data_IF_557810424263
#
_entry.id   IF_557810424263
#
_cell.length_a   1.000
_cell.length_b   1.000
_cell.length_c   1.000
_cell.angle_alpha   90.00
_cell.angle_beta   90.00
_cell.angle_gamma   90.00
#
_symmetry.space_group_name_H-M   'P 1'
#
loop_
_entity.id
_entity.type
_entity.pdbx_description
1 polymer ?
#
# COMPACT_ATOMS: atom_id res chain seq x y z
N UNK A 1 4.11 6.33 13.74
CA UNK A 1 3.06 7.24 13.18
C UNK A 1 2.18 6.25 13.51
N UNK A 2 2.44 4.51 12.27
CA UNK A 2 0.97 4.11 11.42
C UNK A 2 0.83 3.24 13.00
N UNK A 3 1.37 2.66 14.11
CA UNK A 3 1.57 1.85 15.02
C UNK A 3 0.75 2.67 15.92
N UNK A 4 0.96 3.63 16.09
CA UNK A 4 0.31 4.67 17.45
C UNK A 4 -1.46 5.06 16.62
N UNK A 5 -1.81 4.84 15.57
CA UNK A 5 -2.81 4.99 14.86
C UNK A 5 -3.74 3.50 15.56
N UNK A 6 -2.94 2.78 14.86
CA UNK A 6 -3.68 1.41 15.33
C UNK A 6 -3.87 0.87 16.89
N UNK A 7 -2.90 1.69 17.74
CA UNK A 7 -2.81 1.26 19.31
C UNK A 7 -3.86 2.49 19.87
N UNK A 8 -4.14 3.27 18.83
CA UNK A 8 -5.26 4.19 19.75
C UNK A 8 -6.71 3.49 18.90
N UNK A 9 -7.04 2.40 18.55
CA UNK A 9 -8.32 2.16 18.13
C UNK A 9 -8.58 3.23 16.78
N UNK A 10 -7.48 4.07 15.81
CA UNK A 10 -7.81 4.86 15.10
C UNK A 10 -7.74 4.36 13.92
N UNK A 11 -8.91 4.20 13.05
CA UNK A 11 -9.06 3.24 11.64
C UNK A 11 -7.83 4.31 10.86
N UNK A 12 -6.83 3.66 9.98
CA UNK A 12 -5.91 4.10 9.28
C UNK A 12 -6.98 4.37 8.05
N UNK A 13 -6.58 5.45 6.98
CA UNK A 13 -7.30 5.66 5.72
C UNK A 13 -6.19 6.01 4.71
N UNK A 14 -7.40 6.17 3.44
CA UNK A 14 -6.84 6.91 2.14
C UNK A 14 -5.76 7.28 2.72
N UNK A 15 -5.05 8.59 3.12
CA UNK A 15 -4.47 9.62 3.49
C UNK A 15 -3.22 8.93 4.07
N UNK A 16 -3.53 8.32 4.96
CA UNK A 16 -2.23 7.05 6.39
C UNK A 16 -1.58 6.45 5.40
N UNK A 17 -2.11 5.59 4.29
CA UNK A 17 -1.43 4.27 3.87
C UNK A 17 -0.44 4.84 2.77
N UNK A 18 -0.82 5.90 1.91
CA UNK A 18 0.77 6.29 0.88
C UNK A 18 1.81 6.43 1.50
N UNK A 19 1.64 7.37 2.77
CA UNK A 19 2.73 7.83 3.82
C UNK A 19 3.39 6.39 3.96
N UNK A 20 2.61 5.93 4.39
CA UNK A 20 3.68 4.24 5.22
C UNK A 20 3.91 3.57 4.29
N UNK A 21 3.50 3.18 3.03
CA UNK A 21 4.05 1.77 1.97
C UNK A 21 5.18 3.07 1.27
N UNK A 22 5.39 4.72 1.13
CA UNK A 22 6.52 5.17 1.30
C UNK A 22 7.46 4.84 2.19
N UNK A 23 7.10 4.69 2.99
CA UNK A 23 8.21 4.68 4.55
C UNK A 23 8.91 2.97 4.48
N UNK A 24 8.09 2.55 4.17
CA UNK A 24 8.09 0.98 3.97
C UNK A 24 9.24 0.45 3.09
N UNK A 25 9.51 1.18 1.93
CA UNK A 25 10.48 1.07 1.02
C UNK A 25 11.70 1.53 1.21
N UNK A 26 11.81 2.30 2.42
CA UNK A 26 13.33 2.44 2.70
C UNK A 26 14.07 1.75 3.97
N UNK A 27 12.96 0.74 4.49
CA UNK A 27 13.18 -0.01 5.24
C UNK A 27 13.98 -1.59 5.03
N UNK A 28 13.88 -1.88 3.45
CA UNK A 28 13.85 -3.23 3.44
C UNK A 28 13.60 -4.80 3.25
N UNK A 29 12.05 -4.03 4.50
CA UNK A 29 11.56 -5.27 4.68
C UNK A 29 10.44 -6.00 3.97
N UNK A 30 11.10 -6.81 3.22
CA UNK A 30 9.83 -7.29 1.97
C UNK A 30 8.42 -7.75 2.51
N UNK A 31 8.29 -8.18 3.97
CA UNK A 31 7.16 -8.82 4.37
C UNK A 31 6.20 -8.16 5.14
N UNK A 32 6.80 -6.44 5.29
CA UNK A 32 6.51 -5.54 5.83
C UNK A 32 4.89 -4.95 4.73
N UNK A 33 6.04 -4.98 3.04
CA UNK A 33 4.98 -4.78 2.74
C UNK A 33 4.12 -5.37 2.22
N UNK A 34 3.72 -6.79 2.16
CA UNK A 34 2.17 -7.14 1.82
C UNK A 34 1.34 -7.37 3.00
N UNK A 35 2.11 -7.53 4.61
CA UNK A 35 1.37 -7.13 5.41
C UNK A 35 0.38 -5.63 5.50
N UNK A 36 1.32 -4.37 4.72
CA UNK A 36 0.88 -3.08 5.08
C UNK A 36 -0.35 -3.35 3.31
N UNK A 37 -0.65 -3.67 2.31
CA UNK A 37 -1.26 -4.15 1.54
C UNK A 37 -2.56 -5.18 1.77
N UNK A 38 -2.17 -6.01 2.79
CA UNK A 38 -3.45 -6.77 3.57
C UNK A 38 -4.32 -5.78 4.55
N UNK A 39 -3.44 -4.70 5.01
CA UNK A 39 -4.37 -3.65 5.80
C UNK A 39 -4.77 -2.50 4.79
N UNK A 40 -4.63 -2.75 3.42
CA UNK A 40 -5.54 -1.55 2.63
C UNK A 40 -6.50 -2.35 2.31
N UNK A 41 -6.76 -3.35 2.01
CA UNK A 41 -7.81 -4.37 1.52
C UNK A 41 -8.71 -4.77 2.75
N UNK A 42 -8.30 -4.91 4.06
CA UNK A 42 -9.25 -4.93 5.33
C UNK A 42 -9.61 -3.39 5.52
N UNK A 43 -9.21 -2.64 5.02
CA UNK A 43 -9.81 -1.15 5.31
C UNK A 43 -10.53 -0.54 4.15
N UNK A 44 -10.39 -1.10 3.15
CA UNK A 44 -12.08 -1.19 1.80
C UNK A 44 -10.68 0.36 1.63
N UNK A 45 -9.51 0.11 1.39
CA UNK A 45 -8.75 1.54 0.75
C UNK A 45 -7.77 1.10 -0.36
N UNK A 46 -8.31 -0.11 -0.71
CA UNK A 46 -7.23 -0.50 -1.79
C UNK A 46 -7.68 -0.48 -3.40
N UNK A 47 -9.04 0.35 -3.18
CA UNK A 47 -9.84 0.63 -4.89
C UNK A 47 -9.21 2.29 -4.57
N UNK A 48 -8.66 3.05 -3.58
CA UNK A 48 -8.36 4.07 -3.83
C UNK A 48 -6.82 4.28 -4.88
N UNK A 49 -6.85 5.38 -5.93
CA UNK A 49 -5.41 5.44 -7.15
C UNK A 49 -4.58 5.80 -6.19
N UNK A 50 -4.72 6.66 -5.35
CA UNK A 50 -3.54 6.97 -4.36
C UNK A 50 -2.72 6.02 -3.69
N UNK A 51 -3.90 5.14 -3.15
CA UNK A 51 -3.55 4.33 -2.22
C UNK A 51 -2.72 3.13 -3.39
N UNK A 52 -3.26 2.82 -4.21
CA UNK A 52 -3.12 1.46 -5.60
C UNK A 52 -1.50 2.81 -6.35
N UNK A 53 -1.37 3.91 -6.39
CA UNK A 53 0.19 4.21 -6.87
C UNK A 53 1.26 3.80 -6.05
N UNK A 54 0.52 4.24 -4.84
CA UNK A 54 1.89 3.96 -3.52
C UNK A 54 2.10 1.86 -3.10
N UNK A 55 1.01 1.23 -3.75
CA UNK A 55 1.11 -0.34 -3.94
C UNK A 55 2.20 -0.66 -4.61
N UNK A 56 2.17 -0.31 -6.02
CA UNK A 56 3.05 -0.16 -7.28
C UNK A 56 4.42 0.18 -6.71
N UNK A 57 4.44 1.50 -6.36
CA UNK A 57 5.77 1.85 -5.76
C UNK A 57 6.57 0.96 -4.80
N UNK A 58 5.87 0.30 -3.61
CA UNK A 58 6.20 -0.05 -2.91
C UNK A 58 6.85 -1.20 -3.16
N UNK A 59 5.74 -2.47 -4.24
CA UNK A 59 6.43 -3.36 -4.59
C UNK A 59 7.34 -3.40 -5.65
N UNK A 60 7.30 -2.29 -6.24
CA UNK A 60 8.78 -2.20 -7.10
C UNK A 60 9.87 -1.56 -6.15
N UNK A 61 9.67 -0.99 -5.40
CA UNK A 61 11.16 -0.52 -4.48
C UNK A 61 11.60 -1.87 -3.77
N UNK A 62 11.04 -2.64 -3.39
CA UNK A 62 10.72 -4.10 -2.64
C UNK A 62 11.38 -5.46 -3.72
N UNK A 63 11.49 -4.70 -4.88
CA UNK A 63 12.11 -6.31 -5.83
C UNK A 63 10.66 -7.29 -5.97
N UNK A 64 9.28 -6.72 -5.88
CA UNK A 64 8.15 -7.79 -6.18
C UNK A 64 7.62 -7.38 -7.38
N UNK A 65 8.71 -7.38 -8.02
CA UNK A 65 7.98 -6.76 -9.81
C UNK A 65 6.58 -6.83 -10.11
N UNK A 66 6.04 -8.55 -10.17
CA UNK A 66 5.32 -9.23 -10.40
C UNK A 66 3.81 -8.84 -9.89
N UNK A 67 4.04 -8.53 -8.29
CA UNK A 67 2.78 -7.95 -7.69
C UNK A 67 2.62 -6.45 -7.83
N UNK A 68 3.92 -5.66 -8.02
CA UNK A 68 3.68 -4.21 -8.61
C UNK A 68 2.54 -4.20 -9.94
N UNK A 69 3.25 -5.02 -10.98
CA UNK A 69 2.71 -4.99 -12.01
C UNK A 69 1.06 -5.65 -12.13
N UNK A 70 0.62 -6.78 -11.24
CA UNK A 70 -0.49 -7.12 -10.46
C UNK A 70 -1.78 -6.08 -10.77
N UNK A 71 -1.38 -5.04 -9.51
CA UNK A 71 -1.82 -3.87 -8.96
C UNK A 71 -1.94 -2.76 -10.04
N UNK A 72 -1.15 -2.89 -10.64
CA UNK A 72 -1.27 -1.96 -12.01
C UNK A 72 -2.02 -2.03 -12.83
N UNK A 73 -1.86 -3.43 -13.41
CA UNK A 73 -3.37 -3.61 -14.22
C UNK A 73 -5.30 -3.96 -14.16
N UNK A 74 -5.31 -4.00 -12.67
CA UNK A 74 -6.10 -3.93 -11.79
C UNK A 74 -6.83 -2.45 -11.61
N UNK A 75 -6.05 -1.56 -12.26
CA UNK A 75 -6.11 -0.43 -11.90
C UNK A 75 -7.47 0.24 -13.18
N UNK A 76 -8.58 0.92 -12.64
CA UNK A 76 -9.39 1.03 -13.39
C UNK A 76 -9.03 2.35 -14.67
N UNK A 77 -8.39 2.93 -14.16
CA UNK A 77 -7.44 4.26 -14.73
C UNK A 77 -6.61 3.94 -16.37
N UNK A 78 -6.35 2.31 -16.40
CA UNK A 78 -6.13 1.54 -17.20
C UNK A 78 -6.67 1.55 -18.59
N UNK A 79 -8.36 1.11 -18.20
CA UNK A 79 -9.01 0.95 -19.11
C UNK A 79 -9.39 2.41 -20.20
N UNK A 80 -8.35 3.13 -20.14
CA UNK A 80 -8.72 4.51 -20.81
C UNK A 80 -7.20 4.66 -21.81
#
# INVERSE_FOLDING_TARGET
HFILILRLGVRPDRLTFPFVLKSNSKLSFRWLGMALHTATVKNCVDCDSFVRVSLVDMYAKTGKLKYAFQVFEESPERMK
#
